data_IF_103515780628
#
_entry.id   IF_103515780628
#
_cell.length_a   1.000
_cell.length_b   1.000
_cell.length_c   1.000
_cell.angle_alpha   90.00
_cell.angle_beta   90.00
_cell.angle_gamma   90.00
#
_symmetry.space_group_name_H-M   'P 1'
#
loop_
_entity.id
_entity.type
_entity.pdbx_description
1 polymer ?
#
# COMPACT_ATOMS: atom_id res chain seq x y z
N UNK A 1 15.34 13.30 -6.28
CA UNK A 1 15.70 11.88 -7.42
C UNK A 1 16.19 10.74 -6.15
N UNK A 2 15.98 9.42 -6.49
CA UNK A 2 16.08 8.35 -5.81
C UNK A 2 17.41 8.23 -5.30
N UNK A 3 17.48 8.54 -3.39
CA UNK A 3 18.92 7.98 -3.03
C UNK A 3 19.34 6.64 -3.54
N UNK A 4 19.24 5.81 -3.98
CA UNK A 4 19.42 4.33 -4.23
C UNK A 4 19.45 4.35 -5.61
N UNK A 5 20.20 3.54 -6.80
CA UNK A 5 20.33 2.88 -8.05
C UNK A 5 18.56 2.55 -7.98
N UNK A 6 18.22 3.11 -9.33
CA UNK A 6 16.73 2.77 -9.97
C UNK A 6 17.58 1.65 -11.56
N UNK A 7 17.82 0.50 -11.49
CA UNK A 7 18.61 0.03 -12.07
C UNK A 7 17.53 -0.58 -13.55
N UNK A 8 18.11 -0.02 -15.04
CA UNK A 8 17.28 -0.77 -15.72
C UNK A 8 17.71 -1.75 -16.00
N UNK A 9 16.54 -2.39 -16.48
CA UNK A 9 16.81 -4.40 -16.77
C UNK A 9 17.87 -4.73 -17.44
N UNK A 10 18.16 -4.04 -18.39
CA UNK A 10 19.12 -4.48 -19.30
C UNK A 10 20.44 -4.27 -19.01
N UNK A 11 20.62 -3.76 -17.64
CA UNK A 11 22.06 -3.57 -17.35
C UNK A 11 22.10 -4.85 -15.89
N UNK A 12 21.07 -5.38 -15.42
CA UNK A 12 21.25 -6.57 -14.41
C UNK A 12 21.99 -7.47 -14.71
N UNK A 13 22.61 -7.92 -13.98
CA UNK A 13 23.03 -9.16 -13.88
C UNK A 13 23.33 -9.93 -12.76
N UNK A 14 23.32 -11.48 -12.65
CA UNK A 14 23.48 -12.23 -11.48
C UNK A 14 21.94 -11.81 -10.57
N UNK A 15 22.58 -12.47 -9.10
CA UNK A 15 21.69 -12.09 -8.18
C UNK A 15 20.17 -11.00 -8.14
N UNK A 16 20.83 -10.11 -8.64
CA UNK A 16 20.02 -9.00 -9.12
C UNK A 16 19.20 -9.18 -10.02
N UNK A 17 19.63 -9.47 -11.61
CA UNK A 17 19.04 -9.79 -12.41
C UNK A 17 17.53 -10.74 -12.13
N UNK A 18 18.43 -12.04 -11.35
CA UNK A 18 17.16 -13.01 -10.60
C UNK A 18 16.17 -12.55 -10.22
N UNK A 19 16.37 -11.69 -9.34
CA UNK A 19 15.27 -11.04 -8.46
C UNK A 19 14.40 -10.62 -9.32
N UNK A 20 15.16 -9.38 -10.34
CA UNK A 20 14.19 -8.58 -11.42
C UNK A 20 13.05 -9.67 -11.94
N UNK A 21 13.75 -10.35 -12.67
CA UNK A 21 12.75 -11.60 -12.98
C UNK A 21 11.73 -12.00 -12.41
N UNK A 22 12.26 -12.15 -11.03
CA UNK A 22 11.06 -12.68 -10.10
C UNK A 22 10.11 -11.64 -9.61
N UNK A 23 10.24 -10.69 -9.57
CA UNK A 23 9.22 -9.10 -9.49
C UNK A 23 8.67 -9.04 -10.58
N UNK A 24 8.96 -8.95 -11.96
CA UNK A 24 8.49 -8.81 -12.90
C UNK A 24 7.36 -9.71 -12.99
N UNK A 25 7.80 -10.96 -12.91
CA UNK A 25 6.53 -12.43 -13.14
C UNK A 25 5.58 -12.10 -12.38
N UNK A 26 5.68 -11.76 -10.95
CA UNK A 26 4.20 -11.12 -10.30
C UNK A 26 4.19 -10.26 -10.06
N UNK A 27 5.00 -9.22 -10.17
CA UNK A 27 3.74 -7.55 -10.82
C UNK A 27 3.67 -7.06 -12.16
N UNK A 28 4.09 -7.73 -12.77
CA UNK A 28 4.02 -7.49 -14.54
C UNK A 28 5.48 -6.29 -14.76
N UNK A 29 5.75 -6.20 -16.12
CA UNK A 29 6.24 -5.00 -16.78
C UNK A 29 5.44 -3.73 -17.15
N UNK A 30 5.74 -2.65 -17.03
CA UNK A 30 6.94 -2.34 -16.37
C UNK A 30 6.86 -2.63 -14.63
N UNK A 31 8.01 -2.37 -14.22
CA UNK A 31 8.33 -2.57 -12.46
C UNK A 31 8.37 -1.62 -11.86
N UNK A 32 7.38 -1.25 -11.12
CA UNK A 32 7.35 -0.28 -10.08
C UNK A 32 8.56 0.10 -9.30
N UNK A 33 9.07 1.38 -8.93
CA UNK A 33 10.47 2.06 -8.68
C UNK A 33 11.00 1.51 -7.19
N UNK A 34 9.72 1.60 -6.52
CA UNK A 34 10.14 0.67 -5.30
C UNK A 34 10.31 -0.85 -4.97
N UNK A 35 9.87 -1.43 -6.56
CA UNK A 35 11.04 -2.89 -6.35
C UNK A 35 11.87 -2.66 -7.46
N UNK A 36 12.22 -1.98 -8.07
CA UNK A 36 13.58 -1.46 -8.49
C UNK A 36 14.53 -1.39 -7.67
N UNK A 37 14.34 -0.47 -6.68
CA UNK A 37 15.05 0.06 -5.71
C UNK A 37 15.20 -1.81 -4.36
N UNK A 38 14.24 -2.44 -4.57
CA UNK A 38 14.51 -3.11 -3.78
C UNK A 38 15.60 -4.53 -4.51
N UNK A 39 15.73 -4.38 -5.80
CA UNK A 39 16.69 -5.16 -6.28
C UNK A 39 18.18 -4.94 -6.20
N UNK A 40 18.86 -3.82 -5.14
CA UNK A 40 19.73 -3.75 -4.61
C UNK A 40 20.28 -4.30 -3.58
N UNK A 41 19.38 -5.11 -3.08
CA UNK A 41 19.36 -6.07 -1.93
C UNK A 41 18.78 -7.25 -1.89
N UNK A 42 18.97 -8.45 -3.28
CA UNK A 42 18.42 -9.20 -3.80
C UNK A 42 17.88 -10.75 -2.10
N UNK A 43 18.79 -10.55 -1.42
CA UNK A 43 18.51 -11.56 -0.75
C UNK A 43 17.26 -11.28 0.62
N UNK A 44 16.77 -9.98 0.48
CA UNK A 44 15.76 -9.65 1.09
C UNK A 44 14.89 -9.58 0.04
N UNK A 45 14.48 -8.93 -1.01
CA UNK A 45 13.63 -8.35 -1.78
C UNK A 45 12.96 -9.54 -2.09
N UNK A 46 13.47 -11.45 -1.73
CA UNK A 46 12.03 -12.05 -2.24
C UNK A 46 11.31 -12.53 -1.15
N UNK A 47 11.46 -12.13 0.64
CA UNK A 47 10.61 -11.99 1.35
C UNK A 47 9.47 -10.61 1.21
N UNK A 48 10.18 -9.40 1.05
CA UNK A 48 9.55 -8.52 0.78
C UNK A 48 8.10 -8.83 -0.12
N UNK A 49 8.74 -9.51 -1.49
CA UNK A 49 7.81 -9.81 -2.59
C UNK A 49 6.80 -11.02 -2.22
N UNK A 50 7.37 -11.39 -1.53
CA UNK A 50 6.50 -12.76 -0.88
C UNK A 50 5.51 -12.00 -0.36
N UNK A 51 5.29 -11.31 0.72
CA UNK A 51 4.00 -10.68 1.82
C UNK A 51 3.19 -9.51 0.89
N UNK A 52 4.15 -8.86 -0.22
CA UNK A 52 3.22 -8.09 -0.77
C UNK A 52 2.30 -8.46 -1.82
N UNK A 53 3.07 -10.08 -2.06
CA UNK A 53 2.21 -10.20 -3.16
C UNK A 53 0.97 -11.70 -2.17
N UNK A 54 1.33 -12.26 -1.53
CA UNK A 54 0.33 -12.48 -0.52
C UNK A 54 -0.94 -11.96 0.19
N UNK A 55 -0.52 -10.55 0.64
CA UNK A 55 -1.16 -9.58 0.45
C UNK A 55 -2.43 -8.96 -0.33
N UNK A 56 -2.10 -8.97 -1.39
CA UNK A 56 -2.52 -8.76 -2.97
C UNK A 56 -3.73 -9.94 -3.35
N UNK A 57 -3.14 -11.20 -3.27
CA UNK A 57 -3.91 -12.20 -3.92
C UNK A 57 -4.58 -13.35 -3.07
N UNK A 58 -4.81 -13.27 -1.51
CA UNK A 58 -5.18 -14.22 -0.81
C UNK A 58 -5.58 -13.60 0.12
N UNK A 59 -6.49 -12.44 0.04
CA UNK A 59 -7.09 -11.49 1.44
C UNK A 59 -8.89 -11.99 1.18
N UNK A 60 -9.49 -12.37 2.14
CA UNK A 60 -10.94 -12.07 2.52
C UNK A 60 -11.60 -10.73 2.70
N UNK A 61 -10.36 -9.93 3.11
CA UNK A 61 -10.99 -8.55 2.78
C UNK A 61 -11.05 -7.97 2.12
N UNK A 62 -12.75 -7.24 1.31
CA UNK A 62 -12.98 -6.87 0.79
C UNK A 62 -12.09 -5.18 -0.18
N UNK A 63 -11.29 -5.85 -0.97
CA UNK A 63 -10.78 -4.87 -1.97
C UNK A 63 -11.09 -3.53 -1.59
N UNK A 64 -12.41 -2.80 -1.65
CA UNK A 64 -12.06 -1.71 -1.65
C UNK A 64 -12.00 -1.10 -0.42
N UNK A 65 -11.94 -1.73 0.74
CA UNK A 65 -11.72 -1.54 2.19
C UNK A 65 -10.67 -1.22 2.29
N UNK A 66 -9.66 -2.31 1.40
CA UNK A 66 -7.94 -2.61 1.59
C UNK A 66 -7.49 -1.38 1.31
N UNK A 67 -8.36 -0.71 0.17
CA UNK A 67 -7.86 -0.07 -0.57
C UNK A 67 -8.07 1.60 0.01
N UNK A 68 -9.01 1.88 0.82
CA UNK A 68 -9.27 2.83 1.48
C UNK A 68 -8.48 3.17 2.93
N UNK A 69 -8.23 2.05 3.34
CA UNK A 69 -6.85 1.99 4.08
C UNK A 69 -5.52 2.17 3.98
N UNK A 70 -5.22 1.35 3.24
CA UNK A 70 -3.92 1.83 2.06
C UNK A 70 -3.91 3.65 2.00
N UNK A 71 -4.92 3.89 1.12
CA UNK A 71 -4.67 5.48 0.61
C UNK A 71 -4.82 6.04 1.92
N UNK A 72 -5.15 5.85 3.58
CA UNK A 72 -5.19 6.24 4.70
C UNK A 72 -3.72 6.39 4.86
N UNK A 73 -2.72 5.55 4.66
CA UNK A 73 -1.69 5.31 5.39
C UNK A 73 -0.60 6.31 4.84
N UNK A 74 -1.06 6.22 2.89
CA UNK A 74 -0.18 6.92 2.39
C UNK A 74 -0.34 8.90 2.77
N UNK A 75 -1.92 9.24 2.61
CA UNK A 75 -1.96 10.11 2.78
C UNK A 75 -1.40 10.82 4.66
N UNK A 76 -1.38 10.16 5.36
CA UNK A 76 -1.06 9.76 6.97
C UNK A 76 0.54 10.19 6.78
N UNK A 77 1.11 9.63 6.02
CA UNK A 77 2.58 9.83 6.38
C UNK A 77 3.18 10.59 4.98
N UNK A 78 2.23 11.76 4.30
CA UNK A 78 2.42 12.04 3.16
C UNK A 78 3.06 11.43 2.02
N UNK A 79 2.97 10.14 1.91
CA UNK A 79 3.73 9.40 0.69
C UNK A 79 3.00 9.28 -0.57
N UNK A 80 3.29 10.52 -1.35
CA UNK A 80 2.45 10.27 -2.66
C UNK A 80 2.42 9.80 -3.13
N UNK A 81 3.66 9.21 -3.48
CA UNK A 81 3.89 7.85 -4.13
C UNK A 81 3.11 6.51 -3.74
N UNK A 82 2.67 6.59 -3.01
CA UNK A 82 1.54 5.24 -2.05
C UNK A 82 0.34 5.82 -2.53
N UNK A 83 -0.22 7.19 -2.52
CA UNK A 83 -1.19 7.87 -2.38
C UNK A 83 -1.54 7.60 -4.02
N UNK A 84 -0.84 7.91 -5.18
CA UNK A 84 -1.15 7.89 -6.33
C UNK A 84 -1.22 6.66 -7.05
N UNK A 85 -0.28 5.57 -6.89
CA UNK A 85 -0.25 4.14 -7.11
C UNK A 85 -1.96 3.65 -6.63
N UNK A 86 -2.47 3.92 -5.44
CA UNK A 86 -3.08 3.25 -4.53
C UNK A 86 -4.89 3.55 -5.09
N UNK A 87 -4.51 5.39 -5.40
CA UNK A 87 -5.82 5.85 -6.20
C UNK A 87 -6.58 5.05 -6.83
N UNK A 88 -5.36 4.86 -8.23
CA UNK A 88 -6.08 3.95 -9.45
C UNK A 88 -6.73 2.56 -8.84
N UNK A 89 -5.47 1.58 -7.66
CA UNK A 89 -6.18 0.71 -7.58
C UNK A 89 -7.50 0.45 -6.59
N UNK A 90 -7.30 1.77 -5.94
CA UNK A 90 -8.83 1.90 -5.16
C UNK A 90 -9.84 2.27 -6.05
N UNK A 91 -10.32 3.02 -7.38
CA UNK A 91 -11.21 3.06 -8.28
C UNK A 91 -11.12 1.74 -8.61
N UNK A 92 -10.01 1.15 -9.59
CA UNK A 92 -10.38 -0.39 -9.84
C UNK A 92 -11.09 -1.11 -9.06
N UNK A 93 -11.44 -1.22 -7.89
CA UNK A 93 -11.68 -1.91 -6.76
C UNK A 93 -13.06 -1.46 -6.58
N UNK A 94 -13.42 -0.26 -7.03
CA UNK A 94 -14.79 0.00 -6.98
C UNK A 94 -15.51 1.04 -5.57
N UNK A 95 -14.17 1.91 -5.40
CA UNK A 95 -14.14 3.15 -4.87
C UNK A 95 -14.10 4.21 -5.33
N UNK A 96 -15.35 4.80 -5.16
CA UNK A 96 -15.99 6.15 -5.39
C UNK A 96 -14.91 7.54 -5.86
N UNK A 97 -14.22 8.21 -7.17
CA UNK A 97 -13.97 9.12 -6.76
C UNK A 97 -13.70 10.29 -5.73
N UNK A 98 -15.32 10.57 -5.56
CA UNK A 98 -15.98 11.21 -4.41
C UNK A 98 -15.34 10.88 -2.96
N UNK A 99 -14.93 9.81 -2.44
CA UNK A 99 -14.57 8.92 -1.55
C UNK A 99 -13.36 9.42 -1.31
N UNK A 100 -12.64 9.42 -2.33
CA UNK A 100 -10.82 9.42 -2.48
C UNK A 100 -10.81 10.97 -1.74
N UNK A 101 -11.45 11.12 -2.41
CA UNK A 101 -11.60 13.29 -2.41
C UNK A 101 -11.60 13.58 -0.88
N UNK A 102 -12.64 13.08 -0.24
CA UNK A 102 -13.02 13.00 1.03
C UNK A 102 -11.99 12.52 1.86
N UNK A 103 -11.11 11.90 1.73
CA UNK A 103 -10.63 10.59 2.73
C UNK A 103 -10.01 11.58 3.89
N UNK A 104 -9.17 12.90 3.52
CA UNK A 104 -8.91 13.27 4.58
C UNK A 104 -9.65 14.18 5.36
N UNK A 105 -10.96 14.37 5.04
CA UNK A 105 -12.41 14.91 5.96
C UNK A 105 -13.45 13.46 6.19
N UNK A 106 -12.60 12.46 6.48
CA UNK A 106 -13.64 11.09 6.30
C UNK A 106 -14.68 11.30 7.64
N UNK A 107 -14.37 12.19 8.79
CA UNK A 107 -15.12 12.19 9.72
C UNK A 107 -16.45 12.90 9.35
N UNK A 108 -16.41 13.73 8.80
CA UNK A 108 -17.58 14.92 8.64
C UNK A 108 -18.56 14.54 7.10
N UNK A 109 -17.32 13.64 6.16
CA UNK A 109 -18.45 13.39 5.33
C UNK A 109 -19.58 12.17 5.31
N UNK A 110 -20.28 12.63 4.13
CA UNK A 110 -21.50 10.99 4.28
C UNK A 110 -21.66 10.30 3.21
N UNK A 111 -20.38 9.80 2.48
CA UNK A 111 -20.02 9.00 1.58
C UNK A 111 -19.62 8.59 2.00
N UNK A 112 -19.38 7.77 2.85
CA UNK A 112 -18.72 6.73 3.82
C UNK A 112 -19.83 5.95 4.87
N UNK A 113 -19.84 4.98 4.37
CA UNK A 113 -21.07 3.77 5.34
C UNK A 113 -19.83 3.61 6.69
N UNK A 114 -20.73 3.19 7.56
CA UNK A 114 -19.76 2.94 8.79
C UNK A 114 -18.62 2.14 9.02
N UNK A 115 -18.85 0.82 8.25
CA UNK A 115 -18.03 0.04 8.12
C UNK A 115 -16.40 0.95 7.34
N UNK A 116 -16.64 1.31 6.23
CA UNK A 116 -15.62 2.35 5.76
C UNK A 116 -14.72 3.26 6.60
N UNK A 117 -15.76 4.01 7.31
CA UNK A 117 -15.35 4.49 8.60
C UNK A 117 -14.16 4.17 9.46
N UNK A 118 -14.67 2.92 9.70
CA UNK A 118 -14.23 2.08 11.12
C UNK A 118 -12.53 1.81 10.53
N UNK A 119 -12.37 1.24 9.21
CA UNK A 119 -11.45 0.79 8.37
C UNK A 119 -10.38 1.94 8.21
N UNK A 120 -11.11 3.50 7.82
CA UNK A 120 -10.09 4.80 7.74
C UNK A 120 -9.89 5.07 9.12
N UNK A 121 -10.49 4.99 9.96
CA UNK A 121 -9.96 5.56 11.55
C UNK A 121 -9.00 4.26 11.93
N UNK A 122 -9.01 2.71 11.64
CA UNK A 122 -8.47 2.24 12.21
C UNK A 122 -6.78 2.21 11.75
N UNK A 123 -6.83 2.13 10.33
CA UNK A 123 -5.55 2.53 9.42
C UNK A 123 -4.67 4.06 9.97
N UNK A 124 -6.04 5.13 10.47
CA UNK A 124 -5.49 6.72 10.52
C UNK A 124 -4.26 6.36 11.95
N UNK A 125 -5.43 6.07 13.23
CA UNK A 125 -5.06 5.51 14.91
C UNK A 125 -3.26 4.61 14.50
N UNK A 126 -3.76 3.62 13.59
CA UNK A 126 -2.33 2.51 13.83
C UNK A 126 -0.92 3.29 12.97
N UNK A 127 -1.36 4.00 12.23
CA UNK A 127 -0.58 5.11 11.37
C UNK A 127 0.19 5.68 12.21
N UNK A 128 -0.67 6.77 13.00
CA UNK A 128 -0.25 8.03 13.96
C UNK A 128 0.36 7.62 15.02
N UNK A 129 0.04 6.30 15.93
CA UNK A 129 0.40 6.26 17.21
C UNK A 129 1.07 5.04 17.10
N UNK A 130 1.07 3.55 16.27
CA UNK A 130 1.03 2.57 16.16
C UNK A 130 0.39 1.75 17.23
N UNK A 131 -0.75 2.18 17.79
CA UNK A 131 -1.53 1.35 18.51
C UNK A 131 -2.81 2.20 18.56
N UNK A 132 -3.80 1.20 19.14
CA UNK A 132 -5.31 1.90 18.68
C UNK A 132 -6.12 1.81 20.53
N UNK A 133 -7.07 2.58 20.65
CA UNK A 133 -8.11 2.02 22.15
C UNK A 133 -9.06 1.26 21.14
N UNK A 134 -9.79 0.85 22.46
CA UNK A 134 -10.47 -0.33 22.30
C UNK A 134 -11.78 -0.26 21.35
N UNK A 135 -12.49 1.13 21.71
CA UNK A 135 -13.89 1.42 20.61
C UNK A 135 -13.42 1.51 19.46
N UNK A 136 -11.62 1.99 18.68
CA UNK A 136 -11.47 1.72 17.30
C UNK A 136 -11.54 -0.02 16.96
N UNK A 137 -11.09 -0.95 18.05
CA UNK A 137 -10.92 -2.26 17.32
C UNK A 137 -12.46 -2.80 17.57
N UNK A 138 -13.35 -2.27 18.13
CA UNK A 138 -14.63 -2.60 18.46
C UNK A 138 -15.39 -2.30 17.19
N UNK A 139 -15.10 -0.60 16.92
CA UNK A 139 -15.48 -0.30 15.64
C UNK A 139 -15.46 -0.93 14.47
N UNK A 140 -14.55 -2.44 14.17
CA UNK A 140 -14.12 -3.42 13.11
C UNK A 140 -14.69 -4.69 13.64
N UNK A 141 -16.10 -4.75 13.89
CA UNK A 141 -17.03 -5.83 14.59
C UNK A 141 -17.62 -6.09 12.89
N UNK A 142 -17.75 -5.47 12.24
CA UNK A 142 -18.42 -5.27 10.94
C UNK A 142 -17.55 -6.89 10.30
N UNK A 143 -16.14 -6.70 10.70
CA UNK A 143 -15.95 -7.84 9.91
C UNK A 143 -14.90 -9.10 10.50
N UNK A 144 -14.95 -10.07 9.86
CA UNK A 144 -14.83 -11.42 10.82
C UNK A 144 -13.30 -11.16 11.05
N UNK A 145 -12.86 -12.15 12.42
CA UNK A 145 -11.85 -12.27 12.67
C UNK A 145 -10.05 -12.52 11.95
N UNK A 146 -10.24 -13.66 10.32
CA UNK A 146 -9.84 -13.43 9.27
C UNK A 146 -9.71 -12.20 8.59
N UNK A 147 -10.63 -11.20 8.19
CA UNK A 147 -10.84 -9.94 7.79
C UNK A 147 -9.77 -8.65 8.48
N UNK A 148 -10.31 -8.95 10.00
CA UNK A 148 -9.17 -8.08 10.98
C UNK A 148 -8.01 -8.31 10.97
N UNK A 149 -7.29 -8.97 11.08
CA UNK A 149 -6.19 -9.46 10.94
C UNK A 149 -5.26 -8.94 9.95
N UNK A 150 -6.44 -9.77 8.21
CA UNK A 150 -5.23 -8.98 7.21
C UNK A 150 -5.59 -7.09 7.02
N UNK A 151 -6.58 -6.79 7.86
CA UNK A 151 -6.76 -5.33 8.05
C UNK A 151 -5.05 -4.95 8.88
N UNK A 152 -5.20 -5.07 10.14
CA UNK A 152 -3.89 -5.19 10.58
C UNK A 152 -2.80 -5.85 10.06
N UNK A 153 -2.92 -6.41 9.38
CA UNK A 153 -1.33 -6.85 7.93
C UNK A 153 -1.28 -6.10 7.27
N UNK A 154 -1.96 -5.49 6.17
CA UNK A 154 -2.38 -4.70 5.43
C UNK A 154 -1.72 -3.49 5.75
N UNK A 155 -2.36 -2.72 7.02
CA UNK A 155 -1.88 -0.96 7.80
C UNK A 155 -0.62 -1.27 7.87
N UNK A 156 -0.32 -2.26 8.79
CA UNK A 156 1.56 -2.61 9.02
C UNK A 156 1.89 -2.58 7.97
N UNK A 157 2.02 -3.51 6.75
CA UNK A 157 2.63 -3.31 6.12
C UNK A 157 2.72 -2.37 4.78
N UNK A 158 1.87 -1.37 4.85
CA UNK A 158 2.00 -0.26 4.25
C UNK A 158 2.66 0.77 5.08
N UNK A 159 2.49 0.81 6.40
CA UNK A 159 3.34 1.47 7.05
C UNK A 159 5.07 1.13 6.86
N UNK A 160 5.12 -0.51 6.81
CA UNK A 160 6.38 -0.24 6.22
C UNK A 160 6.92 0.34 4.76
N UNK A 161 6.13 0.07 4.09
CA UNK A 161 6.43 0.57 2.79
C UNK A 161 6.78 1.92 2.30
N UNK A 162 5.98 2.64 3.14
CA UNK A 162 6.04 4.27 3.16
C UNK A 162 7.57 4.68 3.80
N UNK A 163 7.84 3.83 4.67
CA UNK A 163 9.42 3.76 5.47
C UNK A 163 10.29 3.30 4.60
N UNK A 164 10.10 2.91 3.67
CA UNK A 164 11.10 2.69 2.97
C UNK A 164 11.44 3.54 1.76
N UNK A 165 9.95 4.14 1.28
CA UNK A 165 9.66 5.05 -0.17
C UNK A 165 10.28 6.23 0.42
N UNK A 166 9.59 6.89 1.48
CA UNK A 166 10.08 8.33 1.81
C UNK A 166 11.41 8.28 2.36
N UNK A 167 12.78 7.91 2.69
CA UNK A 167 13.45 7.96 2.93
C UNK A 167 14.67 7.67 1.70
N UNK A 168 14.13 6.79 0.72
CA UNK A 168 14.72 6.44 -0.20
C UNK A 168 14.63 7.45 -1.32
N UNK A 169 13.28 8.44 -1.18
CA UNK A 169 12.79 9.46 -1.91
C UNK A 169 12.69 9.24 -3.31
N UNK A 170 12.16 7.61 -3.39
CA UNK A 170 11.49 6.77 -4.31
C UNK A 170 10.74 7.89 -5.40
N UNK A 171 11.26 8.54 -6.75
CA UNK A 171 9.75 8.74 -7.49
C UNK A 171 9.14 8.07 -8.05
N UNK A 172 8.02 8.94 -8.66
CA UNK A 172 7.04 8.19 -9.28
C UNK A 172 7.81 7.80 -10.85
N UNK A 173 6.88 6.43 -11.30
CA UNK A 173 7.44 6.10 -12.63
C UNK A 173 7.12 7.15 -14.41
N UNK A 174 7.92 7.39 -14.93
CA UNK A 174 7.37 8.25 -16.08
C UNK A 174 6.23 7.82 -16.73
N UNK A 175 6.10 6.27 -16.47
CA UNK A 175 5.08 5.98 -17.02
C UNK A 175 3.50 5.96 -16.89
N UNK A 176 3.95 6.00 -15.16
CA UNK A 176 2.68 6.51 -14.60
C UNK A 176 1.32 7.70 -14.38
N UNK A 177 0.16 7.31 -14.50
CA UNK A 177 -0.78 8.07 -15.02
C UNK A 177 -1.92 7.96 -13.52
N UNK A 178 -2.09 8.99 -12.80
CA UNK A 178 -3.22 9.17 -12.21
C UNK A 178 -4.76 9.52 -12.75
N UNK A 179 -5.79 8.20 -12.71
CA UNK A 179 -6.81 8.73 -13.13
C UNK A 179 -7.32 9.40 -12.23
#
# INVERSE_FOLDING_TARGET
>A
MARVPLPKPEALTGAPREVYDRIAARRGVPVENVFLALVNTPDLADGVLGLASALRASTSLPRPLRELAVVTVGLETGAEYEVNHHWNAALKAGVRREQLEALSEYEGSDVFSPQERAVIRFAREVTRHGRIDQDVWDGLSGLDLQQQMELVLTVAWYNCVVRILLPLDIEMEDWFRRD
#
